data_IF_789107832595
#
_entry.id   IF_789107832595
#
_cell.length_a   1.000
_cell.length_b   1.000
_cell.length_c   1.000
_cell.angle_alpha   90.00
_cell.angle_beta   90.00
_cell.angle_gamma   90.00
#
_symmetry.space_group_name_H-M   'P 1'
#
loop_
_entity.id
_entity.type
_entity.pdbx_description
1 polymer ?
#
# COMPACT_ATOMS: atom_id res chain seq x y z
N UNK A 1 -16.35 -20.24 3.68
CA UNK A 1 -16.51 -19.19 2.67
C UNK A 1 -15.64 -18.05 2.93
N UNK A 2 -14.80 -17.68 2.59
CA UNK A 2 -13.51 -16.20 2.93
C UNK A 2 -13.93 -15.43 2.65
N UNK A 3 -14.92 -14.70 2.60
CA UNK A 3 -15.17 -13.45 2.39
C UNK A 3 -13.97 -11.96 2.58
N UNK A 4 -13.08 -12.57 2.83
CA UNK A 4 -12.17 -11.53 3.39
C UNK A 4 -11.35 -10.93 2.01
N UNK A 5 -10.93 -12.05 0.95
CA UNK A 5 -10.30 -10.72 0.34
C UNK A 5 -11.13 -9.57 -0.39
N UNK A 6 -12.74 -10.18 -0.61
CA UNK A 6 -13.84 -9.15 -1.31
C UNK A 6 -14.13 -8.06 -0.70
N UNK A 7 -13.86 -7.76 1.10
CA UNK A 7 -14.28 -6.92 1.77
C UNK A 7 -12.87 -6.23 1.88
N UNK A 8 -11.27 -6.57 1.86
CA UNK A 8 -10.78 -5.86 1.58
C UNK A 8 -10.07 -5.21 0.21
N UNK A 9 -10.90 -5.51 -1.01
CA UNK A 9 -10.71 -5.25 -2.21
C UNK A 9 -11.41 -4.03 -2.03
N UNK A 10 -12.74 -3.89 -1.59
CA UNK A 10 -13.38 -2.28 -0.84
C UNK A 10 -12.06 -1.58 -0.83
N UNK A 11 -11.23 -1.31 -0.02
CA UNK A 11 -9.85 -0.29 0.00
C UNK A 11 -9.30 0.36 -1.04
N UNK A 12 -9.84 -0.54 -2.62
CA UNK A 12 -9.70 0.28 -3.83
C UNK A 12 -10.85 0.89 -4.26
N UNK A 13 -11.19 2.11 -4.05
CA UNK A 13 -12.66 2.43 -4.04
C UNK A 13 -12.65 3.97 -4.36
N UNK A 14 -13.18 4.19 -5.33
CA UNK A 14 -13.44 6.06 -5.24
C UNK A 14 -14.03 6.82 -4.46
N UNK A 15 -15.12 5.92 -3.88
CA UNK A 15 -15.74 6.11 -2.39
C UNK A 15 -15.40 6.37 -1.08
N UNK A 16 -14.56 7.78 -0.71
CA UNK A 16 -13.93 7.68 0.65
C UNK A 16 -14.95 6.88 1.70
N UNK A 17 -16.73 7.11 1.73
CA UNK A 17 -16.79 6.28 2.67
C UNK A 17 -16.85 4.70 2.57
N UNK A 18 -16.51 4.28 1.65
CA UNK A 18 -16.09 2.94 1.31
C UNK A 18 -14.79 2.69 1.53
N UNK A 19 -13.92 3.22 1.58
CA UNK A 19 -12.74 3.15 2.44
C UNK A 19 -12.68 2.95 4.06
N UNK A 20 -13.04 4.28 4.35
CA UNK A 20 -13.30 4.52 5.39
C UNK A 20 -13.50 3.02 6.14
N UNK A 21 -14.71 2.63 5.89
CA UNK A 21 -15.21 1.33 6.21
C UNK A 21 -14.27 -0.01 5.90
N UNK A 22 -14.09 0.08 4.66
CA UNK A 22 -12.43 -1.14 4.28
C UNK A 22 -11.21 -0.92 5.95
N UNK A 23 -11.14 0.24 5.75
CA UNK A 23 -9.86 0.40 7.13
C UNK A 23 -10.46 -0.18 8.63
N UNK A 24 -12.09 -0.05 8.50
CA UNK A 24 -12.39 -0.07 10.19
C UNK A 24 -12.69 -1.50 10.18
N UNK A 25 -13.11 -2.53 9.05
CA UNK A 25 -12.86 -3.63 8.91
C UNK A 25 -11.53 -4.39 9.51
N UNK A 26 -11.08 -3.60 8.38
CA UNK A 26 -8.92 -3.84 8.49
C UNK A 26 -8.65 -4.37 9.96
N UNK A 27 -9.19 -3.19 10.08
CA UNK A 27 -8.11 -3.13 12.19
C UNK A 27 -9.50 -3.90 12.72
N UNK A 28 -10.44 -4.27 12.79
CA UNK A 28 -11.23 -5.47 13.96
C UNK A 28 -10.80 -6.80 13.34
N UNK A 29 -10.36 -6.91 12.23
CA UNK A 29 -10.02 -8.50 11.43
C UNK A 29 -8.22 -8.47 12.31
N UNK A 30 -7.68 -7.63 12.23
CA UNK A 30 -6.47 -7.81 12.78
C UNK A 30 -6.18 -7.74 14.12
N UNK A 31 -7.18 -6.91 14.78
CA UNK A 31 -7.33 -6.80 16.33
C UNK A 31 -7.68 -8.53 17.29
N UNK A 32 -8.57 -8.64 16.15
CA UNK A 32 -9.03 -10.29 16.48
C UNK A 32 -8.09 -11.36 16.19
N UNK A 33 -7.58 -11.37 15.06
CA UNK A 33 -6.61 -12.57 14.85
C UNK A 33 -7.19 -13.09 13.75
N UNK A 34 -8.09 -12.80 13.16
CA UNK A 34 -9.03 -13.64 12.75
C UNK A 34 -8.34 -14.17 10.72
N UNK A 35 -7.32 -13.20 10.61
CA UNK A 35 -6.74 -13.15 9.51
C UNK A 35 -5.11 -13.06 9.78
N UNK A 36 -4.27 -13.79 8.78
CA UNK A 36 -2.76 -14.02 9.34
C UNK A 36 -2.54 -12.50 8.62
N UNK A 37 -1.64 -11.75 9.66
CA UNK A 37 -1.29 -10.24 8.90
C UNK A 37 -0.77 -10.12 7.55
N UNK A 38 0.08 -10.95 7.43
CA UNK A 38 0.60 -11.35 5.73
C UNK A 38 -0.03 -10.96 4.94
N UNK A 39 -1.58 -11.14 4.65
CA UNK A 39 -2.41 -11.39 3.72
C UNK A 39 -3.16 -9.55 3.78
N UNK A 40 -3.14 -9.23 5.30
CA UNK A 40 -3.58 -7.77 5.07
C UNK A 40 -2.46 -6.69 4.50
N UNK A 41 -1.04 -7.05 4.41
CA UNK A 41 -0.22 -6.11 4.50
C UNK A 41 -0.17 -5.48 3.33
N UNK A 42 -0.85 -5.67 1.94
CA UNK A 42 -1.13 -5.16 0.71
C UNK A 42 -2.03 -4.22 0.57
N UNK A 43 -2.88 -4.45 1.14
CA UNK A 43 -4.22 -3.48 1.68
C UNK A 43 -3.80 -2.53 2.56
N UNK A 44 -3.41 -2.68 3.20
CA UNK A 44 -2.47 -1.63 4.12
C UNK A 44 -1.39 -0.83 3.12
N UNK A 45 -0.45 -1.49 2.37
CA UNK A 45 0.50 -0.33 1.75
C UNK A 45 -0.33 0.42 0.41
N UNK A 46 -1.78 -0.04 0.39
CA UNK A 46 -2.40 0.55 -0.44
C UNK A 46 -3.20 2.09 0.08
N UNK A 47 -3.78 1.63 1.39
CA UNK A 47 -4.39 2.82 2.23
C UNK A 47 -3.23 3.66 2.87
N UNK A 48 -2.01 3.46 2.96
CA UNK A 48 -0.89 4.03 2.86
C UNK A 48 -1.13 5.10 2.15
N UNK A 49 -1.43 4.99 0.93
CA UNK A 49 -1.19 5.97 -0.22
C UNK A 49 -2.47 6.61 -0.36
N UNK A 50 -3.68 6.94 0.61
CA UNK A 50 -4.51 7.19 0.82
C UNK A 50 -4.96 9.05 0.57
N UNK A 51 -5.43 9.90 -0.05
CA UNK A 51 -5.46 11.59 0.33
C UNK A 51 -6.21 11.79 1.23
N UNK A 52 -6.63 10.77 2.16
CA UNK A 52 -7.09 11.42 3.40
C UNK A 52 -6.70 10.44 4.78
N UNK A 53 -5.77 12.13 4.76
CA UNK A 53 -5.04 11.60 6.24
C UNK A 53 -4.88 10.33 7.63
N UNK A 54 -6.38 10.53 7.66
CA UNK A 54 -7.08 9.62 8.69
C UNK A 54 -6.67 7.93 8.06
N UNK A 55 -6.84 7.82 6.84
CA UNK A 55 -6.56 6.63 6.34
C UNK A 55 -5.06 6.33 6.25
N UNK A 56 -4.58 7.06 5.35
CA UNK A 56 -3.04 6.75 5.47
C UNK A 56 -2.21 6.80 6.95
N UNK A 57 -2.40 7.54 7.81
CA UNK A 57 -1.61 7.50 9.22
C UNK A 57 -2.28 5.87 9.93
N UNK A 58 -3.18 6.03 10.17
CA UNK A 58 -3.70 4.38 10.39
C UNK A 58 -3.14 3.19 10.09
N UNK A 59 -3.13 3.21 8.60
CA UNK A 59 -2.33 2.24 7.90
C UNK A 59 -0.58 1.89 8.13
N UNK A 60 -0.23 3.24 8.38
CA UNK A 60 1.01 3.10 8.44
C UNK A 60 1.46 2.87 9.68
N UNK A 61 0.71 2.79 10.76
CA UNK A 61 0.60 2.36 12.18
C UNK A 61 0.87 1.06 12.37
N UNK A 62 -0.37 0.16 11.00
CA UNK A 62 -0.44 -0.73 11.50
C UNK A 62 1.03 -1.62 10.39
N UNK A 63 1.43 -1.13 9.84
CA UNK A 63 2.27 -1.40 8.77
C UNK A 63 3.67 -1.57 10.15
N UNK A 64 3.78 -0.77 10.78
CA UNK A 64 4.82 -0.47 11.54
C UNK A 64 4.52 -1.63 12.79
N UNK A 65 3.37 -1.80 13.16
CA UNK A 65 3.24 -2.65 14.40
C UNK A 65 3.39 -4.15 13.68
N UNK A 66 2.89 -4.64 12.52
CA UNK A 66 3.17 -5.83 11.69
C UNK A 66 4.55 -5.89 11.31
N UNK A 67 5.45 -5.18 10.72
CA UNK A 67 6.83 -4.96 10.72
C UNK A 67 7.66 -5.67 12.19
N UNK A 68 7.16 -4.85 13.35
CA UNK A 68 7.90 -5.09 14.39
C UNK A 68 8.01 -6.39 15.05
N UNK A 69 6.58 -6.71 15.07
CA UNK A 69 6.03 -8.18 15.59
C UNK A 69 6.72 -9.68 14.22
N UNK A 70 6.28 -9.28 13.08
CA UNK A 70 6.64 -9.92 11.90
C UNK A 70 7.54 -9.53 10.99
N UNK A 71 9.13 -9.55 11.51
CA UNK A 71 10.26 -8.22 10.78
C UNK A 71 10.21 -9.62 9.40
N UNK A 72 10.23 -8.56 7.92
CA UNK A 72 9.96 -8.86 6.42
C UNK A 72 8.75 -9.07 5.68
N UNK A 73 7.73 -9.40 6.47
CA UNK A 73 6.36 -9.31 6.02
C UNK A 73 5.98 -8.41 5.16
N UNK A 74 6.51 -6.73 5.51
CA UNK A 74 6.07 -5.50 4.55
C UNK A 74 6.71 -5.97 3.48
N UNK A 75 8.36 -6.53 3.46
CA UNK A 75 8.99 -6.38 2.29
C UNK A 75 8.34 -7.43 1.32
N UNK A 76 7.79 -8.60 2.04
CA UNK A 76 7.41 -9.90 1.03
C UNK A 76 6.13 -9.86 -0.02
N UNK A 77 5.28 -8.36 0.84
CA UNK A 77 4.23 -8.13 0.06
C UNK A 77 3.98 -6.94 -0.50
N UNK A 78 5.18 -5.75 -0.05
CA UNK A 78 5.56 -4.69 -1.17
C UNK A 78 4.96 -4.38 -2.44
N UNK A 79 5.04 -5.55 -3.13
CA UNK A 79 4.77 -5.90 -4.94
C UNK A 79 3.50 -5.76 -4.89
N UNK A 80 3.03 -6.09 -4.10
CA UNK A 80 1.42 -6.47 -4.09
C UNK A 80 0.47 -5.27 -3.90
N UNK A 81 1.27 -4.80 -2.68
CA UNK A 81 0.77 -3.01 -2.30
C UNK A 81 0.82 -2.18 -3.69
N UNK A 82 2.18 -2.17 -3.95
CA UNK A 82 2.39 -1.14 -4.86
C UNK A 82 1.18 -1.18 -6.15
N UNK A 83 1.09 -2.37 -6.83
CA UNK A 83 -0.26 -2.70 -7.53
C UNK A 83 -1.62 -2.30 -7.00
N UNK A 84 -1.69 -2.64 -6.02
CA UNK A 84 -2.99 -2.01 -5.35
C UNK A 84 -3.05 0.23 -5.09
N UNK A 85 -1.70 0.03 -4.46
CA UNK A 85 -2.13 1.51 -4.87
C UNK A 85 -1.89 2.14 -6.03
N UNK A 86 -1.32 2.17 -6.78
CA UNK A 86 -1.52 2.37 -8.14
C UNK A 86 -3.06 2.09 -8.36
N UNK A 87 -3.73 1.22 -8.39
CA UNK A 87 -5.00 0.61 -8.84
C UNK A 87 -5.88 2.05 -7.85
N UNK A 88 -5.35 2.14 -6.76
CA UNK A 88 -6.11 3.12 -5.55
C UNK A 88 -6.31 4.44 -6.19
N UNK A 89 -4.93 5.05 -6.76
CA UNK A 89 -4.67 6.44 -7.05
C UNK A 89 -5.17 6.41 -8.69
N UNK A 90 -5.58 5.28 -9.70
CA UNK A 90 -6.09 5.11 -10.81
C UNK A 90 -7.56 5.92 -10.46
N UNK A 91 -7.98 5.81 -9.75
CA UNK A 91 -9.67 5.78 -8.80
C UNK A 91 -10.11 7.51 -8.19
N UNK A 92 -8.83 7.51 -7.66
CA UNK A 92 -9.20 8.99 -6.88
C UNK A 92 -8.53 10.01 -7.13
N UNK A 93 -7.55 9.75 -8.15
CA UNK A 93 -6.57 11.35 -8.38
C UNK A 93 -7.00 11.74 -9.80
N UNK A 94 -7.45 13.35 -9.43
CA UNK A 94 -8.49 13.39 -11.10
C UNK A 94 -7.18 14.04 -11.62
N UNK A 95 -7.79 13.32 -13.23
CA UNK A 95 -6.68 13.49 -14.44
C UNK A 95 -6.48 11.98 -15.15
N UNK A 96 -6.06 11.98 -16.26
CA UNK A 96 -5.44 10.68 -16.90
C UNK A 96 -4.42 10.01 -16.46
N UNK A 97 -3.63 11.24 -16.28
CA UNK A 97 -1.89 10.29 -16.00
C UNK A 97 -2.07 9.88 -14.41
N UNK A 98 -1.62 8.65 -13.50
CA UNK A 98 -1.34 8.43 -12.36
C UNK A 98 -0.32 9.34 -11.63
N UNK A 99 -0.32 10.24 -10.93
CA UNK A 99 0.78 10.45 -10.44
C UNK A 99 1.35 9.67 -9.18
N UNK A 100 2.70 9.39 -9.00
CA UNK A 100 3.15 8.56 -8.15
C UNK A 100 3.63 9.28 -6.24
N UNK A 101 3.45 10.06 -6.46
CA UNK A 101 3.88 10.92 -5.51
C UNK A 101 2.62 12.41 -5.10
N UNK A 102 3.14 13.13 -3.76
CA UNK A 102 2.09 14.44 -3.37
C UNK A 102 3.27 15.59 -3.42
N UNK A 103 2.84 16.22 -3.90
CA UNK A 103 3.40 17.90 -3.91
C UNK A 103 2.90 18.69 -2.82
N UNK A 104 3.01 19.16 -1.93
CA UNK A 104 2.85 20.09 -1.56
C UNK A 104 3.31 21.61 -1.65
N UNK A 105 2.57 22.86 -1.63
CA UNK A 105 3.32 24.04 -2.08
C UNK A 105 3.82 24.56 -1.00
N UNK A 106 5.71 24.66 -1.11
CA UNK A 106 6.69 25.38 -0.58
C UNK A 106 7.35 23.65 -0.05
N UNK A 107 7.20 22.33 -0.57
CA UNK A 107 7.95 21.50 -0.31
C UNK A 107 8.43 20.55 -1.37
N UNK A 108 9.57 19.85 -0.74
CA UNK A 108 10.27 19.06 -1.68
C UNK A 108 8.72 17.64 -2.41
N UNK A 109 8.83 17.34 -3.55
CA UNK A 109 7.99 16.27 -3.81
C UNK A 109 8.27 14.77 -3.04
N UNK A 110 7.57 13.99 -2.36
CA UNK A 110 7.38 12.86 -1.61
C UNK A 110 6.81 11.85 -2.54
N UNK A 111 7.09 10.63 -2.56
CA UNK A 111 6.74 9.32 -2.93
C UNK A 111 5.77 9.05 -1.95
N UNK A 112 4.48 8.64 -2.78
CA UNK A 112 3.31 8.13 -2.22
C UNK A 112 3.83 7.03 -0.97
N UNK A 113 4.35 6.02 -1.81
CA UNK A 113 5.14 4.71 -0.49
C UNK A 113 6.98 5.32 -0.01
N UNK A 114 6.77 6.14 0.47
CA UNK A 114 7.98 6.99 0.89
C UNK A 114 8.13 6.24 2.54
N UNK A 115 6.89 6.04 3.13
CA UNK A 115 6.92 5.64 4.76
C UNK A 115 7.07 4.45 4.39
N UNK A 116 6.53 3.31 3.59
CA UNK A 116 6.82 2.11 2.83
C UNK A 116 8.50 1.64 3.01
N UNK A 117 9.53 2.62 2.32
CA UNK A 117 10.73 2.66 2.02
C UNK A 117 11.13 2.42 3.31
N UNK A 118 10.40 3.42 4.26
CA UNK A 118 10.99 3.75 5.99
C UNK A 118 10.95 2.76 6.61
N UNK A 119 9.72 1.87 6.44
CA UNK A 119 9.80 0.76 7.47
C UNK A 119 10.77 -0.38 6.74
N UNK A 120 11.53 -0.17 5.82
CA UNK A 120 12.42 -1.50 5.67
C UNK A 120 13.65 -0.99 5.82
N UNK A 121 14.00 -0.13 6.57
CA UNK A 121 15.45 0.39 6.91
C UNK A 121 15.74 -0.49 7.68
N UNK A 122 15.41 -1.40 8.19
CA UNK A 122 16.14 -2.40 9.22
C UNK A 122 16.86 -3.47 8.42
N UNK A 123 16.79 -3.47 6.93
CA UNK A 123 17.58 -4.72 6.28
C UNK A 123 17.93 -3.85 4.61
N UNK A 124 19.26 -3.47 4.64
CA UNK A 124 19.37 -2.99 2.62
C UNK A 124 18.93 -4.17 2.02
N UNK A 125 19.54 -5.51 2.28
CA UNK A 125 18.96 -6.45 1.50
C UNK A 125 17.51 -6.47 0.79
N UNK A 126 16.23 -6.47 1.85
CA UNK A 126 15.15 -6.22 1.19
C UNK A 126 14.77 -4.80 0.59
N UNK A 127 15.26 -3.44 0.90
CA UNK A 127 15.12 -2.49 0.07
C UNK A 127 15.79 -2.52 -0.75
N UNK A 128 16.66 -3.09 -1.58
CA UNK A 128 17.58 -3.35 -2.51
C UNK A 128 16.13 -4.61 -3.71
N UNK A 129 16.12 -5.45 -3.12
CA UNK A 129 15.53 -6.69 -3.47
C UNK A 129 13.88 -5.39 -3.99
N UNK A 130 13.23 -5.05 -3.41
CA UNK A 130 12.12 -4.41 -3.55
C UNK A 130 12.55 -2.96 -4.65
N UNK A 131 13.23 -2.68 -4.68
CA UNK A 131 13.64 -1.66 -5.56
C UNK A 131 14.04 -1.77 -7.34
N UNK A 132 14.79 -3.04 -7.12
CA UNK A 132 14.80 -4.02 -8.14
C UNK A 132 13.62 -4.76 -8.96
N UNK A 133 12.88 -5.36 -8.02
CA UNK A 133 11.17 -5.47 -8.16
C UNK A 133 10.44 -4.46 -8.85
N UNK A 134 10.24 -2.99 -8.25
CA UNK A 134 9.48 -2.41 -9.12
C UNK A 134 10.57 -1.95 -10.39
N UNK A 135 11.60 -1.85 -10.67
CA UNK A 135 12.54 -1.03 -12.30
C UNK A 135 12.09 -2.84 -12.78
N UNK A 136 11.90 -3.57 -12.49
CA UNK A 136 11.83 -4.72 -13.24
C UNK A 136 10.68 -5.09 -14.13
N UNK A 137 9.49 -4.35 -13.40
CA UNK A 137 7.98 -4.12 -14.00
C UNK A 137 8.13 -2.75 -15.20
N UNK A 138 8.75 -2.37 -15.25
CA UNK A 138 8.96 -1.02 -16.25
C UNK A 138 9.51 -1.71 -17.67
N UNK A 139 10.27 -2.93 -17.41
CA UNK A 139 11.36 -3.66 -18.47
C UNK A 139 10.12 -4.47 -18.95
N UNK A 140 9.25 -5.09 -18.19
CA UNK A 140 8.42 -6.53 -18.90
C UNK A 140 7.26 -5.45 -19.53
N UNK A 141 6.87 -4.67 -18.87
CA UNK A 141 5.90 -3.85 -19.68
C UNK A 141 6.62 -3.33 -20.93
N UNK A 142 7.57 -2.86 -21.52
CA UNK A 142 8.50 -2.25 -22.53
C UNK A 142 8.48 -3.69 -23.69
N UNK A 143 8.71 -4.63 -23.18
CA UNK A 143 8.81 -6.50 -23.78
C UNK A 143 7.42 -6.28 -24.62
N UNK A 144 5.88 -5.86 -23.62
CA UNK A 144 5.06 -6.17 -24.45
C UNK A 144 4.23 -5.54 -25.25
N UNK A 145 5.11 -4.12 -25.84
CA UNK A 145 4.67 -2.91 -26.84
C UNK A 145 5.73 -3.34 -28.03
N UNK A 146 5.95 -4.87 -28.13
CA UNK A 146 6.68 -5.09 -29.26
C UNK A 146 5.70 -5.88 -30.09
#
# INVERSE_FOLDING_TARGET
>A
MDWTPQVLECSVSSSLTVRHSSLRVTQLVLSQGLVHPVQIVPYLVCMSTDCEEVIAHSADKQLQDIEKKYPGFVGMKAMQGFRLSYRLQTMIQPGDITRGFRQKEGEIPSALNSFLYSTMRGTKQQRRAVAISLLRQFDEMAVSLQ
#
